data_IF_814403748180
#
_entry.id   IF_814403748180
#
_cell.length_a   1.000
_cell.length_b   1.000
_cell.length_c   1.000
_cell.angle_alpha   90.00
_cell.angle_beta   90.00
_cell.angle_gamma   90.00
#
_symmetry.space_group_name_H-M   'P 1'
#
loop_
_entity.id
_entity.type
_entity.pdbx_description
1 polymer ?
#
# COMPACT_ATOMS: atom_id res chain seq x y z
N UNK A 1 64.89 46.81 27.60
CA UNK A 1 63.55 47.14 28.41
C UNK A 1 62.93 46.82 27.16
N UNK A 2 63.29 47.00 25.44
CA UNK A 2 62.01 46.97 24.75
C UNK A 2 61.49 45.38 24.32
N UNK A 3 62.99 44.52 24.23
CA UNK A 3 62.39 42.76 24.16
C UNK A 3 61.63 42.28 25.10
N UNK A 4 61.60 42.39 26.24
CA UNK A 4 60.38 42.07 27.39
C UNK A 4 58.83 42.51 26.69
N UNK A 5 58.62 43.88 26.25
CA UNK A 5 57.74 44.12 25.81
C UNK A 5 57.36 44.07 24.69
N UNK A 6 58.04 43.71 23.51
CA UNK A 6 57.49 42.94 22.55
C UNK A 6 57.36 41.18 22.38
N UNK A 7 58.16 40.48 23.33
CA UNK A 7 57.58 39.09 23.52
C UNK A 7 56.36 39.49 24.30
N UNK A 8 55.65 40.16 25.58
CA UNK A 8 54.65 40.45 25.90
C UNK A 8 53.39 40.56 24.35
N UNK A 9 53.86 42.00 23.76
CA UNK A 9 52.62 41.84 22.52
C UNK A 9 52.63 40.64 21.64
N UNK A 10 53.55 39.83 21.57
CA UNK A 10 53.44 38.81 20.90
C UNK A 10 52.96 37.51 21.43
N UNK A 11 52.79 37.66 22.55
CA UNK A 11 51.71 36.68 23.04
C UNK A 11 50.64 37.19 23.66
N UNK A 12 50.07 38.00 23.46
CA UNK A 12 48.84 38.65 23.65
C UNK A 12 48.36 38.32 22.03
N UNK A 13 49.01 39.21 20.92
CA UNK A 13 48.95 38.68 19.30
C UNK A 13 48.37 37.43 19.14
N UNK A 14 49.48 36.37 19.74
CA UNK A 14 49.58 35.07 19.48
C UNK A 14 48.22 34.45 19.97
N UNK A 15 48.20 34.70 21.39
CA UNK A 15 46.69 34.13 22.00
C UNK A 15 45.23 34.70 21.67
N UNK A 16 45.61 35.90 20.97
CA UNK A 16 44.11 36.44 20.55
C UNK A 16 43.56 35.51 18.68
N UNK A 17 44.73 35.87 18.38
CA UNK A 17 44.69 34.87 16.47
C UNK A 17 44.16 33.52 17.06
N UNK A 18 45.13 32.48 17.87
CA UNK A 18 44.74 31.15 18.32
C UNK A 18 43.31 31.31 18.68
N UNK A 19 42.44 31.95 20.09
CA UNK A 19 41.38 31.93 20.06
C UNK A 19 40.71 32.07 19.01
N UNK A 20 40.85 32.97 18.09
CA UNK A 20 39.64 33.49 16.52
C UNK A 20 39.62 32.26 15.79
N UNK A 21 41.13 31.69 15.28
CA UNK A 21 41.17 30.48 14.50
C UNK A 21 40.25 29.42 14.98
N UNK A 22 41.00 29.08 16.30
CA UNK A 22 39.91 27.97 17.32
C UNK A 22 38.46 27.98 17.44
N UNK A 23 38.41 29.63 17.87
CA UNK A 23 36.52 29.58 17.79
C UNK A 23 36.05 28.96 16.08
N UNK A 24 36.91 29.97 15.39
CA UNK A 24 35.82 29.56 13.90
C UNK A 24 36.24 28.00 13.39
N UNK A 25 37.28 27.07 13.70
CA UNK A 25 37.29 25.81 13.59
C UNK A 25 36.68 24.61 14.21
N UNK A 26 35.91 25.43 15.61
CA UNK A 26 35.24 24.96 16.32
C UNK A 26 33.54 24.87 16.01
N UNK A 27 33.23 26.54 15.69
CA UNK A 27 31.93 26.53 15.39
C UNK A 27 31.49 25.92 13.86
N UNK A 28 32.42 25.24 12.80
CA UNK A 28 32.64 24.82 11.75
C UNK A 28 32.38 23.34 11.94
N UNK A 29 32.83 22.67 12.79
CA UNK A 29 33.19 21.58 13.35
C UNK A 29 31.68 21.45 14.20
N UNK A 30 30.77 22.17 14.89
CA UNK A 30 29.51 22.35 15.38
C UNK A 30 28.34 22.56 14.26
N UNK A 31 28.53 23.01 13.04
CA UNK A 31 28.03 23.47 12.49
C UNK A 31 27.93 21.93 11.22
N UNK A 32 28.80 21.55 11.60
CA UNK A 32 29.10 20.25 10.35
C UNK A 32 28.12 18.97 11.14
N UNK A 33 28.58 19.10 12.50
CA UNK A 33 27.99 17.95 13.25
C UNK A 33 26.45 18.07 13.28
N UNK A 34 25.94 19.23 13.68
CA UNK A 34 24.55 19.66 13.49
C UNK A 34 23.66 19.37 12.34
N UNK A 35 24.50 19.71 11.05
CA UNK A 35 24.23 19.23 9.90
C UNK A 35 23.81 17.78 9.79
N UNK A 36 25.06 17.16 9.70
CA UNK A 36 24.91 15.69 9.79
C UNK A 36 23.88 14.89 10.84
N UNK A 37 23.62 15.32 12.45
CA UNK A 37 22.46 15.42 12.56
C UNK A 37 21.39 15.50 12.30
N UNK A 38 20.90 16.58 11.73
CA UNK A 38 19.76 16.97 11.05
C UNK A 38 19.42 16.03 9.48
N UNK A 39 20.42 15.79 9.23
CA UNK A 39 20.23 14.73 7.81
C UNK A 39 20.09 13.04 8.76
N UNK A 40 20.63 12.68 9.13
CA UNK A 40 20.06 11.66 9.93
C UNK A 40 18.87 11.41 10.70
N UNK A 41 18.46 12.49 11.34
CA UNK A 41 17.02 12.75 11.87
C UNK A 41 16.25 12.73 10.66
N UNK A 42 16.44 13.33 9.55
CA UNK A 42 15.36 13.06 8.35
C UNK A 42 15.51 11.84 7.62
N UNK A 43 16.56 11.14 7.36
CA UNK A 43 16.42 9.88 7.40
C UNK A 43 15.90 8.43 7.75
N UNK A 44 16.21 8.64 9.71
CA UNK A 44 15.25 7.74 9.96
C UNK A 44 14.21 8.27 10.41
N UNK A 45 13.76 9.56 10.39
CA UNK A 45 11.64 9.66 9.72
C UNK A 45 11.52 9.14 8.53
N UNK A 46 12.48 9.02 7.47
CA UNK A 46 11.47 8.24 6.00
C UNK A 46 11.81 6.81 5.84
N UNK A 47 12.74 6.60 7.06
CA UNK A 47 12.45 4.84 6.95
C UNK A 47 11.44 4.59 8.13
N UNK A 48 11.36 4.95 8.84
CA UNK A 48 10.05 5.00 9.99
C UNK A 48 8.93 5.11 9.31
N UNK A 49 8.95 6.21 8.71
CA UNK A 49 7.23 6.40 8.10
C UNK A 49 7.41 5.34 6.89
N UNK A 50 7.99 4.97 5.65
CA UNK A 50 8.10 3.62 4.96
C UNK A 50 7.79 2.29 5.92
N UNK A 51 8.26 1.90 6.77
CA UNK A 51 7.78 0.96 7.68
C UNK A 51 6.56 0.96 7.57
N UNK A 52 5.81 2.54 8.39
CA UNK A 52 4.40 2.60 9.05
C UNK A 52 3.52 2.37 7.66
N UNK A 53 4.08 2.62 6.53
CA UNK A 53 3.13 2.60 5.44
C UNK A 53 3.10 1.40 4.51
N UNK A 54 4.55 0.38 4.51
CA UNK A 54 4.63 -0.87 4.29
C UNK A 54 3.66 -1.79 5.59
N UNK A 55 3.93 -1.56 6.88
CA UNK A 55 3.20 -2.41 7.48
C UNK A 55 1.53 -2.00 7.33
N UNK A 56 1.04 -1.03 7.36
CA UNK A 56 -0.52 -0.28 6.78
C UNK A 56 -0.61 -0.92 5.78
N UNK A 57 -0.01 -1.12 4.40
CA UNK A 57 -0.65 -1.81 3.42
C UNK A 57 -0.64 -3.35 3.42
N UNK A 58 0.46 -4.19 3.90
CA UNK A 58 0.37 -5.26 4.58
C UNK A 58 -0.86 -5.78 5.48
N UNK A 59 -1.22 -4.99 6.21
CA UNK A 59 -2.44 -5.17 6.78
C UNK A 59 -3.57 -5.14 5.91
N UNK A 60 -3.92 -4.22 5.26
CA UNK A 60 -4.91 -3.80 4.32
C UNK A 60 -4.98 -4.97 3.59
N UNK A 61 -3.79 -5.64 2.92
CA UNK A 61 -3.81 -6.57 1.77
C UNK A 61 -4.33 -8.01 2.34
N UNK A 62 -4.28 -8.60 3.66
CA UNK A 62 -4.72 -9.44 4.54
C UNK A 62 -6.25 -9.04 4.88
N UNK A 63 -7.06 -8.19 4.98
CA UNK A 63 -8.44 -7.51 5.00
C UNK A 63 -8.97 -7.62 3.47
N UNK A 64 -8.57 -7.13 2.40
CA UNK A 64 -8.71 -7.77 1.33
C UNK A 64 -8.95 -9.13 0.89
N UNK A 65 -8.03 -9.74 0.76
CA UNK A 65 -8.05 -11.26 0.98
C UNK A 65 -9.33 -11.69 1.36
N UNK A 66 -9.40 -11.87 3.00
CA UNK A 66 -10.33 -12.30 3.81
C UNK A 66 -11.76 -11.37 3.38
N UNK A 67 -12.01 -10.09 2.44
CA UNK A 67 -12.99 -9.44 2.18
C UNK A 67 -13.40 -10.43 0.80
N UNK A 68 -12.52 -10.79 -0.38
CA UNK A 68 -12.68 -11.52 -1.10
C UNK A 68 -12.57 -13.19 -1.19
N UNK A 69 -12.54 -13.93 -0.09
CA UNK A 69 -12.98 -15.18 -0.27
C UNK A 69 -14.25 -15.38 0.55
N UNK A 70 -14.90 -16.53 -0.43
CA UNK A 70 -15.90 -17.03 -0.13
C UNK A 70 -15.42 -18.27 0.00
N UNK A 71 -16.31 -18.79 1.47
CA UNK A 71 -16.33 -20.28 1.43
C UNK A 71 -17.65 -20.58 1.22
N UNK A 72 -18.22 -21.42 -0.06
CA UNK A 72 -18.95 -21.39 0.01
C UNK A 72 -19.45 -21.69 -2.00
N UNK A 73 -20.52 -22.43 -2.24
CA UNK A 73 -21.24 -22.69 -3.78
C UNK A 73 -20.66 -21.60 -4.40
N UNK A 74 -20.28 -21.21 -5.57
CA UNK A 74 -20.18 -20.08 -6.53
C UNK A 74 -21.11 -19.54 -7.27
N UNK A 75 -22.09 -20.18 -7.34
CA UNK A 75 -23.52 -19.60 -7.14
C UNK A 75 -23.99 -18.71 -6.66
N UNK A 76 -23.61 -18.47 -5.33
CA UNK A 76 -23.77 -17.05 -4.50
C UNK A 76 -22.63 -16.01 -4.56
N UNK A 77 -21.58 -16.30 -5.42
CA UNK A 77 -20.72 -15.03 -5.56
C UNK A 77 -21.25 -13.65 -5.79
N UNK A 78 -22.83 -13.55 -6.60
CA UNK A 78 -23.29 -12.37 -6.86
C UNK A 78 -23.92 -11.87 -5.01
N UNK A 79 -24.73 -12.96 -4.70
CA UNK A 79 -24.46 -12.50 -3.56
C UNK A 79 -23.89 -12.25 -2.05
N UNK A 80 -22.91 -12.86 -2.38
CA UNK A 80 -21.16 -12.33 -1.47
C UNK A 80 -20.60 -11.03 -1.43
N UNK A 81 -21.21 -10.38 -2.27
CA UNK A 81 -20.63 -9.34 -2.63
C UNK A 81 -21.99 -7.86 -2.80
N UNK A 82 -22.93 -8.31 -3.28
CA UNK A 82 -24.37 -7.00 -3.48
C UNK A 82 -25.53 -7.89 -2.89
N UNK A 83 -26.05 -7.33 -2.29
CA UNK A 83 -27.54 -7.01 -1.37
C UNK A 83 -28.59 -7.50 -2.64
N UNK A 84 -28.85 -9.18 -2.34
CA UNK A 84 -29.75 -9.66 -3.37
C UNK A 84 -30.50 -11.26 -2.39
N UNK A 85 -31.46 -11.17 -2.92
CA UNK A 85 -32.14 -12.55 -2.03
C UNK A 85 -31.28 -13.91 -1.90
N UNK A 86 -31.07 -14.31 -0.61
CA UNK A 86 -30.00 -15.14 -0.43
C UNK A 86 -30.22 -15.71 1.02
N UNK A 87 -29.80 -16.72 1.33
CA UNK A 87 -29.68 -17.76 2.60
C UNK A 87 -29.39 -16.17 3.70
N UNK A 88 -29.77 -17.04 4.86
CA UNK A 88 -29.38 -15.67 5.88
C UNK A 88 -28.20 -15.86 6.40
N UNK A 89 -27.89 -16.99 6.11
CA UNK A 89 -26.03 -17.54 6.38
C UNK A 89 -25.10 -16.50 5.12
N UNK A 90 -25.45 -16.51 3.97
CA UNK A 90 -24.82 -15.82 3.21
C UNK A 90 -24.93 -13.78 2.79
N UNK A 91 -26.04 -13.62 3.78
CA UNK A 91 -25.95 -12.24 4.50
C UNK A 91 -25.47 -12.21 6.10
N UNK A 92 -25.13 -12.69 6.73
CA UNK A 92 -24.52 -12.68 8.22
C UNK A 92 -22.86 -12.80 7.69
N UNK A 93 -22.39 -14.33 6.72
CA UNK A 93 -21.43 -13.90 6.28
C UNK A 93 -20.47 -12.69 5.58
N UNK A 94 -21.61 -11.85 4.46
CA UNK A 94 -21.01 -10.88 3.89
C UNK A 94 -21.07 -9.63 4.96
N UNK A 95 -21.89 -9.67 6.02
CA UNK A 95 -21.81 -8.45 6.76
C UNK A 95 -20.30 -8.73 7.95
N UNK A 96 -20.09 -9.80 7.91
CA UNK A 96 -18.65 -9.69 8.61
C UNK A 96 -17.42 -9.50 7.53
N UNK A 97 -17.37 -9.82 6.54
CA UNK A 97 -16.36 -9.50 5.73
C UNK A 97 -16.34 -8.08 5.44
N UNK A 98 -17.78 -7.42 5.18
CA UNK A 98 -17.44 -5.98 4.96
C UNK A 98 -17.40 -5.23 6.26
N UNK A 99 -17.63 -5.88 7.63
CA UNK A 99 -17.31 -5.22 8.80
C UNK A 99 -15.77 -4.73 8.78
N UNK A 100 -15.44 -6.26 8.66
CA UNK A 100 -13.84 -6.48 8.87
C UNK A 100 -13.05 -5.59 7.76
N UNK A 101 -13.31 -5.55 6.50
CA UNK A 101 -12.65 -4.89 5.23
C UNK A 101 -13.10 -3.58 6.09
N UNK A 102 -13.69 -2.76 6.59
CA UNK A 102 -14.00 -1.32 6.70
C UNK A 102 -13.25 -0.85 8.08
N UNK A 103 -13.31 -1.83 8.60
CA UNK A 103 -12.65 -1.81 10.16
C UNK A 103 -10.82 -1.86 9.97
N UNK A 104 -10.54 -2.74 9.07
CA UNK A 104 -9.27 -2.35 8.94
C UNK A 104 -8.84 -1.32 8.33
N UNK A 105 -9.39 -0.68 7.34
CA UNK A 105 -9.29 0.72 6.74
C UNK A 105 -9.03 1.48 7.40
N UNK A 106 -10.56 1.70 8.16
CA UNK A 106 -10.22 2.68 9.96
C UNK A 106 -8.99 2.69 10.11
N UNK A 107 -8.34 1.68 10.64
CA UNK A 107 -7.15 1.44 11.46
C UNK A 107 -5.79 1.61 11.13
N UNK A 108 -5.73 1.37 9.78
CA UNK A 108 -4.73 1.38 8.83
C UNK A 108 -4.76 2.47 7.41
N UNK A 109 -5.68 2.75 6.63
CA UNK A 109 -5.58 3.41 5.53
C UNK A 109 -5.22 5.32 5.38
N UNK A 110 -5.28 5.53 7.24
CA UNK A 110 -4.67 6.90 7.48
C UNK A 110 -3.09 6.76 6.89
N UNK A 111 -2.25 5.88 7.41
CA UNK A 111 -0.85 5.54 6.91
C UNK A 111 -0.56 5.36 5.72
N UNK A 112 -1.47 5.41 4.62
CA UNK A 112 -1.15 5.24 3.23
C UNK A 112 -0.70 6.48 2.68
N UNK A 113 -0.39 6.24 1.24
CA UNK A 113 -0.10 7.60 0.81
C UNK A 113 -0.84 8.23 0.03
N UNK A 114 -1.12 9.82 -0.26
CA UNK A 114 -2.33 10.34 -0.32
C UNK A 114 -3.51 9.26 -1.65
N UNK A 115 -2.66 9.66 -2.82
CA UNK A 115 -3.33 8.65 -3.73
C UNK A 115 -3.73 7.18 -3.34
N UNK A 116 -3.09 6.50 -3.08
CA UNK A 116 -3.45 5.04 -2.01
C UNK A 116 -4.66 5.32 -1.23
N UNK A 117 -4.74 6.00 -0.49
CA UNK A 117 -5.52 6.40 0.81
C UNK A 117 -6.99 6.62 0.16
N UNK A 118 -6.78 7.68 -1.18
CA UNK A 118 -8.33 8.14 -1.94
C UNK A 118 -8.58 6.64 -2.65
N UNK A 119 -7.92 6.11 -3.12
CA UNK A 119 -8.33 4.57 -3.89
C UNK A 119 -9.29 3.78 -2.60
N UNK A 120 -8.38 4.07 -1.65
CA UNK A 120 -9.04 2.90 -0.38
C UNK A 120 -10.30 3.48 -0.23
N UNK A 121 -10.90 4.92 0.07
CA UNK A 121 -12.04 5.40 0.14
C UNK A 121 -12.65 5.20 -0.57
N UNK A 122 -12.73 5.14 -1.90
CA UNK A 122 -13.38 4.88 -3.28
C UNK A 122 -13.79 3.73 -3.26
N UNK A 123 -13.23 2.50 -2.77
CA UNK A 123 -13.25 0.90 -2.69
C UNK A 123 -14.26 0.96 -1.53
N UNK A 124 -13.86 1.52 -0.51
CA UNK A 124 -14.92 1.75 1.02
C UNK A 124 -16.32 2.06 1.08
N UNK A 125 -16.15 3.03 -0.29
CA UNK A 125 -17.27 3.58 -0.38
C UNK A 125 -18.00 2.71 -1.44
N UNK A 126 -17.58 2.07 -2.48
CA UNK A 126 -18.25 1.01 -3.30
C UNK A 126 -19.10 0.11 -2.62
N UNK A 127 -18.42 -0.65 -1.46
CA UNK A 127 -18.64 -2.21 -1.24
C UNK A 127 -20.18 -0.92 0.06
N UNK A 128 -19.76 -0.06 0.59
CA UNK A 128 -20.70 0.13 1.14
C UNK A 128 -21.95 0.37 0.38
N UNK A 129 -21.77 1.07 -0.87
CA UNK A 129 -23.05 1.03 -1.58
C UNK A 129 -23.41 -0.10 -2.08
N UNK A 130 -22.63 -0.95 -2.50
CA UNK A 130 -23.24 -2.26 -2.69
C UNK A 130 -23.94 -3.52 -2.19
N UNK A 131 -23.89 -2.14 -0.54
CA UNK A 131 -24.60 -3.62 0.68
C UNK A 131 -26.12 -2.56 1.13
N UNK A 132 -25.89 -1.31 0.53
CA UNK A 132 -27.05 -0.80 1.12
C UNK A 132 -28.17 -1.17 -0.05
N UNK A 133 -29.59 -1.04 0.72
CA UNK A 133 -30.77 -0.89 0.23
C UNK A 133 -30.53 -0.45 -1.36
N UNK A 134 -30.86 -1.07 -2.55
CA UNK A 134 -30.69 -0.18 -3.68
C UNK A 134 -32.37 -0.82 -4.70
N UNK A 135 -32.50 0.20 -5.58
CA UNK A 135 -33.92 -0.02 -6.65
C UNK A 135 -33.37 -1.17 -7.01
N UNK A 136 -34.69 -1.89 -7.59
CA UNK A 136 -33.88 -3.62 -8.03
C UNK A 136 -33.37 -3.00 -9.71
N UNK A 137 -32.27 -3.54 -9.80
CA UNK A 137 -31.41 -3.34 -10.83
C UNK A 137 -31.82 -5.65 -11.63
N UNK A 138 -31.45 -4.69 -12.44
CA UNK A 138 -31.74 -6.56 -14.13
C UNK A 138 -29.94 -7.34 -12.85
N UNK A 139 -30.42 -8.48 -13.85
CA UNK A 139 -29.43 -9.78 -13.41
C UNK A 139 -28.13 -8.77 -13.96
N UNK A 140 -27.97 -8.61 -15.26
CA UNK A 140 -26.65 -8.02 -16.04
C UNK A 140 -26.37 -6.86 -14.82
N UNK A 141 -27.20 -5.68 -14.92
CA UNK A 141 -26.31 -4.76 -14.21
C UNK A 141 -25.95 -5.34 -12.45
N UNK A 142 -26.12 -6.29 -11.97
CA UNK A 142 -26.26 -6.34 -10.56
C UNK A 142 -24.48 -7.44 -11.18
N UNK A 143 -24.75 -8.52 -11.91
CA UNK A 143 -23.39 -8.95 -12.05
C UNK A 143 -22.15 -8.21 -12.76
N UNK A 144 -22.40 -6.73 -13.39
CA UNK A 144 -21.48 -5.62 -13.53
C UNK A 144 -21.26 -5.28 -12.12
N UNK A 145 -21.70 -4.89 -11.79
CA UNK A 145 -21.68 -4.28 -10.33
C UNK A 145 -20.64 -5.21 -9.45
N UNK A 146 -20.55 -6.08 -9.46
CA UNK A 146 -19.70 -6.84 -8.77
C UNK A 146 -18.54 -7.18 -9.37
N UNK A 147 -18.84 -6.90 -10.76
CA UNK A 147 -17.53 -7.50 -11.66
C UNK A 147 -16.58 -6.58 -11.08
N UNK A 148 -16.87 -4.71 -11.23
CA UNK A 148 -16.60 -3.74 -11.24
C UNK A 148 -15.84 -3.32 -10.47
N UNK A 149 -16.58 -4.20 -8.30
CA UNK A 149 -15.86 -4.22 -7.66
C UNK A 149 -14.60 -4.83 -7.42
N UNK A 150 -14.70 -6.02 -7.93
CA UNK A 150 -13.55 -7.41 -7.64
C UNK A 150 -12.82 -6.23 -8.69
N UNK A 151 -12.63 -5.81 -9.52
CA UNK A 151 -11.67 -5.45 -10.70
C UNK A 151 -10.97 -4.58 -10.00
N UNK A 152 -11.85 -3.27 -9.26
CA UNK A 152 -11.55 -2.24 -8.27
C UNK A 152 -10.57 -2.61 -7.24
N UNK A 153 -11.27 -3.96 -6.50
CA UNK A 153 -10.60 -4.66 -5.56
C UNK A 153 -9.19 -5.24 -6.14
N UNK A 154 -8.97 -5.74 -7.19
CA UNK A 154 -7.75 -6.04 -7.99
C UNK A 154 -6.37 -4.69 -7.80
N UNK A 155 -7.09 -3.73 -8.04
CA UNK A 155 -6.44 -2.41 -8.89
C UNK A 155 -6.11 -2.16 -7.66
N UNK A 156 -6.51 -1.72 -6.36
CA UNK A 156 -6.30 -1.63 -5.22
C UNK A 156 -5.21 -2.59 -4.74
N UNK A 157 -5.55 -3.60 -4.69
CA UNK A 157 -4.48 -4.71 -4.09
C UNK A 157 -2.93 -4.36 -4.81
N UNK A 158 -3.13 -4.35 -6.24
CA UNK A 158 -1.57 -3.74 -6.76
C UNK A 158 -0.96 -2.71 -6.34
N UNK A 159 -1.87 -1.83 -6.51
CA UNK A 159 -1.44 -0.67 -5.36
C UNK A 159 -0.83 -0.84 -4.10
N UNK A 160 -1.70 -1.59 -3.10
CA UNK A 160 -0.73 -2.04 -1.98
C UNK A 160 0.16 -2.60 -1.93
N UNK A 161 0.38 -3.54 -2.68
CA UNK A 161 1.67 -4.34 -2.93
C UNK A 161 3.10 -3.91 -3.48
N UNK A 162 2.69 -2.67 -4.44
CA UNK A 162 3.72 -1.51 -4.88
C UNK A 162 4.31 -0.94 -3.77
N UNK A 163 3.74 -0.92 -2.71
CA UNK A 163 4.04 0.13 -1.27
C UNK A 163 4.76 -0.88 -0.58
N UNK A 164 4.37 -2.29 -0.27
CA UNK A 164 5.04 -3.22 0.26
C UNK A 164 6.37 -3.76 -0.77
N UNK A 165 6.78 -2.85 -1.80
CA UNK A 165 8.11 -3.35 -2.49
C UNK A 165 7.89 -4.20 -3.50
N UNK A 166 6.26 -4.86 -4.00
CA UNK A 166 6.32 -6.11 -4.67
C UNK A 166 5.88 -5.44 -5.87
N UNK A 167 6.33 -4.54 -6.91
CA UNK A 167 6.14 -4.21 -8.20
C UNK A 167 6.15 -2.67 -8.48
N UNK A 168 5.60 -2.38 -9.61
CA UNK A 168 5.77 -0.63 -10.16
C UNK A 168 3.71 -0.24 -9.15
N UNK A 169 4.22 1.23 -8.73
CA UNK A 169 3.15 1.83 -8.52
C UNK A 169 1.69 1.73 -9.65
N UNK A 170 0.78 1.53 -9.80
CA UNK A 170 -0.53 1.44 -10.60
C UNK A 170 -0.27 2.73 -11.44
N UNK A 171 -0.75 3.35 -12.58
CA UNK A 171 -0.75 4.73 -12.86
C UNK A 171 -2.44 5.15 -12.10
N UNK A 172 -2.87 6.30 -11.91
CA UNK A 172 -4.03 6.75 -11.31
C UNK A 172 -5.17 7.17 -11.83
N UNK A 173 -6.05 6.13 -11.88
CA UNK A 173 -7.48 5.83 -12.56
C UNK A 173 -8.46 6.31 -11.35
N UNK A 174 -9.57 6.75 -11.79
CA UNK A 174 -10.94 7.24 -11.00
C UNK A 174 -11.52 5.85 -10.76
N UNK A 175 -11.94 5.24 -9.58
CA UNK A 175 -13.20 4.09 -9.35
C UNK A 175 -14.26 4.33 -10.10
N UNK A 176 -15.07 3.16 -10.86
CA UNK A 176 -15.78 3.10 -11.69
C UNK A 176 -17.39 3.41 -10.77
N UNK A 177 -18.07 4.80 -11.37
CA UNK A 177 -19.16 4.91 -11.25
C UNK A 177 -20.10 3.94 -11.02
N UNK A 178 -20.37 3.61 -9.24
CA UNK A 178 -21.88 2.38 -9.05
C UNK A 178 -22.58 2.77 -9.39
N UNK A 179 -23.05 4.05 -9.86
CA UNK A 179 -24.62 4.49 -10.21
C UNK A 179 -24.68 4.22 -11.61
N UNK A 180 -23.63 4.09 -12.74
CA UNK A 180 -23.94 4.19 -14.17
C UNK A 180 -24.84 3.19 -14.55
N UNK A 181 -25.61 3.42 -15.76
CA UNK A 181 -26.13 2.62 -16.49
C UNK A 181 -25.48 1.62 -17.33
N UNK A 182 -24.46 2.00 -18.08
CA UNK A 182 -23.69 0.90 -18.67
C UNK A 182 -22.92 -0.27 -18.48
N UNK A 183 -23.47 -0.91 -19.15
CA UNK A 183 -23.09 -2.39 -19.44
C UNK A 183 -21.70 -3.14 -19.16
N UNK A 184 -20.81 -2.29 -19.84
CA UNK A 184 -19.32 -2.72 -19.83
C UNK A 184 -18.74 -2.63 -18.55
N UNK A 185 -18.11 -3.55 -18.27
CA UNK A 185 -17.27 -3.72 -16.93
C UNK A 185 -15.89 -2.71 -17.00
N UNK A 186 -15.71 -2.06 -15.94
CA UNK A 186 -14.46 -1.48 -15.37
C UNK A 186 -12.65 -2.31 -15.75
N UNK A 187 -12.56 -1.27 -16.35
CA UNK A 187 -10.97 -1.79 -16.51
C UNK A 187 -10.98 -2.96 -17.28
N UNK A 188 -11.77 -3.58 -18.11
CA UNK A 188 -11.55 -4.83 -18.75
C UNK A 188 -11.66 -4.22 -20.33
N UNK A 189 -11.01 -3.92 -20.91
CA UNK A 189 -10.36 -4.23 -22.42
C UNK A 189 -10.99 -2.63 -22.35
N UNK A 190 -10.37 -1.20 -21.88
CA UNK A 190 -11.26 -0.19 -21.88
C UNK A 190 -10.67 0.65 -23.55
N UNK A 191 -11.46 1.11 -24.03
CA UNK A 191 -11.44 1.79 -25.30
C UNK A 191 -10.35 3.35 -24.76
N UNK A 192 -9.85 3.45 -26.10
CA UNK A 192 -9.14 4.78 -26.26
C UNK A 192 -9.52 6.23 -25.29
N UNK A 193 -10.90 6.09 -25.29
CA UNK A 193 -12.03 7.33 -24.61
C UNK A 193 -12.16 6.80 -23.07
N UNK A 194 -12.16 5.88 -22.59
CA UNK A 194 -12.27 5.45 -21.10
C UNK A 194 -10.66 5.61 -20.39
N UNK A 195 -10.72 6.41 -19.27
CA UNK A 195 -9.51 6.37 -18.42
C UNK A 195 -9.59 5.03 -17.27
N UNK A 196 -9.14 4.24 -17.83
CA UNK A 196 -9.31 3.11 -16.49
C UNK A 196 -7.95 2.15 -17.25
N UNK A 197 -7.54 1.42 -16.25
CA UNK A 197 -6.68 0.63 -16.41
C UNK A 197 -6.81 -0.68 -17.48
N UNK A 198 -6.20 -1.26 -18.22
CA UNK A 198 -6.72 -2.54 -18.80
C UNK A 198 -6.34 -3.54 -17.59
N UNK A 199 -7.30 -4.49 -16.86
CA UNK A 199 -6.95 -5.23 -16.23
C UNK A 199 -7.39 -6.63 -16.86
N UNK A 200 -7.40 -6.64 -18.59
CA UNK A 200 -7.65 -8.24 -19.05
C UNK A 200 -6.58 -8.95 -18.73
N UNK A 201 -4.96 -8.52 -18.55
CA UNK A 201 -4.31 -9.42 -18.86
C UNK A 201 -3.61 -9.65 -17.24
N UNK A 202 -4.30 -9.00 -16.72
CA UNK A 202 -3.94 -8.96 -14.94
C UNK A 202 -5.34 -9.99 -14.08
N UNK A 203 -5.30 -10.80 -14.88
CA UNK A 203 -6.28 -12.46 -15.05
C UNK A 203 -6.19 -13.10 -15.63
N UNK A 204 -5.01 -14.25 -15.13
CA UNK A 204 -5.60 -15.90 -15.22
C UNK A 204 -4.39 -16.66 -14.64
N UNK A 205 -3.01 -16.45 -14.81
CA UNK A 205 -2.62 -17.03 -13.97
C UNK A 205 -1.86 -16.58 -12.04
N UNK A 206 -2.56 -15.43 -11.69
CA UNK A 206 -1.98 -15.00 -10.39
C UNK A 206 -3.16 -14.42 -9.55
N UNK A 207 -4.60 -14.84 -9.97
CA UNK A 207 -5.48 -14.92 -8.59
C UNK A 207 -4.83 -14.69 -7.07
N UNK A 208 -3.54 -15.93 -6.97
CA UNK A 208 -2.69 -15.80 -5.79
C UNK A 208 -2.07 -13.94 -5.65
N UNK A 209 -1.51 -14.10 -4.27
CA UNK A 209 0.05 -13.40 -4.60
C UNK A 209 -0.21 -12.06 -3.88
N UNK A 210 -0.91 -11.56 -2.27
CA UNK A 210 -0.26 -10.43 -2.23
C UNK A 210 0.55 -10.83 -0.94
N UNK A 211 1.93 -10.09 -0.99
CA UNK A 211 3.15 -10.49 -0.24
C UNK A 211 2.88 -9.80 1.12
N UNK A 212 2.36 -10.51 2.29
CA UNK A 212 2.20 -9.99 3.73
C UNK A 212 3.91 -9.60 4.67
N UNK A 213 4.27 -9.49 4.83
CA UNK A 213 5.34 -9.18 5.98
C UNK A 213 5.06 -9.15 7.74
N UNK A 214 4.53 -10.15 8.48
CA UNK A 214 3.84 -10.04 9.45
C UNK A 214 4.73 -9.89 10.61
N UNK A 215 4.59 -9.11 11.75
CA UNK A 215 5.51 -8.70 13.07
C UNK A 215 6.55 -9.96 13.35
N UNK A 216 5.79 -10.62 13.33
CA UNK A 216 7.48 -11.85 13.31
C UNK A 216 8.35 -12.18 12.54
N UNK A 217 8.44 -11.18 11.74
CA UNK A 217 9.50 -11.33 10.57
C UNK A 217 9.04 -12.67 9.72
N UNK A 218 8.14 -13.25 9.64
CA UNK A 218 7.43 -14.04 8.65
C UNK A 218 6.79 -13.08 7.49
N UNK A 219 7.13 -14.12 6.25
CA UNK A 219 6.48 -13.69 5.20
C UNK A 219 6.21 -14.62 4.21
N UNK A 220 4.53 -13.98 4.17
CA UNK A 220 3.32 -15.42 3.61
C UNK A 220 2.44 -14.60 2.23
N UNK A 221 2.75 -15.50 1.45
CA UNK A 221 1.85 -15.38 0.29
C UNK A 221 0.08 -15.55 0.60
N UNK A 222 -0.53 -14.68 0.28
CA UNK A 222 -1.63 -15.23 0.50
C UNK A 222 -3.17 -14.98 -0.70
N UNK A 223 -3.55 -16.49 -0.87
CA UNK A 223 -3.64 -16.63 -2.02
C UNK A 223 -5.58 -16.29 -2.03
N UNK A 224 -6.15 -16.81 -3.33
CA UNK A 224 -7.70 -16.11 -3.99
C UNK A 224 -8.42 -16.59 -2.92
N UNK A 225 -8.10 -17.61 -2.30
CA UNK A 225 -8.91 -17.89 -0.86
C UNK A 225 -8.67 -17.55 0.58
N UNK A 226 -7.97 -16.57 0.78
CA UNK A 226 -7.67 -16.73 2.15
C UNK A 226 -6.60 -17.37 2.60
N UNK A 227 -6.11 -18.41 1.89
CA UNK A 227 -5.52 -19.07 2.06
C UNK A 227 -4.02 -18.75 2.13
N UNK A 228 -3.20 -19.70 3.17
CA UNK A 228 -1.66 -18.94 2.77
C UNK A 228 -1.08 -19.99 2.10
N UNK A 229 -0.83 -19.41 0.87
CA UNK A 229 0.13 -20.65 -0.29
C UNK A 229 1.48 -20.62 0.03
N UNK A 230 2.21 -21.75 0.42
CA UNK A 230 3.74 -21.77 0.19
C UNK A 230 3.96 -21.64 -1.41
N UNK A 231 4.16 -20.98 -2.23
CA UNK A 231 5.02 -20.44 -3.08
C UNK A 231 6.14 -21.40 -3.51
N UNK A 232 6.27 -22.43 -4.60
CA UNK A 232 7.41 -23.57 -5.02
C UNK A 232 8.19 -22.47 -5.23
N UNK A 233 9.24 -22.73 -4.63
CA UNK A 233 10.77 -22.28 -4.86
C UNK A 233 10.75 -22.09 -6.31
N UNK A 234 10.78 -21.10 -6.67
CA UNK A 234 11.62 -21.09 -8.18
C UNK A 234 12.59 -21.57 -8.12
N UNK A 235 13.58 -22.78 -8.74
CA UNK A 235 14.42 -24.04 -8.38
C UNK A 235 15.90 -22.47 -8.70
N UNK A 236 16.65 -22.31 -7.70
CA UNK A 236 17.82 -22.02 -8.02
C UNK A 236 18.58 -22.47 -8.85
N UNK A 237 19.10 -22.25 -9.71
CA UNK A 237 20.29 -22.67 -10.49
C UNK A 237 20.24 -24.33 -11.06
N UNK A 238 20.37 -24.16 -12.38
CA UNK A 238 21.06 -24.99 -13.30
C UNK A 238 22.19 -25.69 -12.80
N UNK A 239 22.35 -26.79 -12.15
CA UNK A 239 23.59 -27.48 -12.08
C UNK A 239 24.54 -27.65 -13.46
N UNK A 240 25.52 -26.99 -13.40
CA UNK A 240 26.35 -27.70 -14.84
C UNK A 240 26.79 -29.29 -14.82
N UNK A 241 26.05 -30.02 -15.29
CA UNK A 241 26.75 -30.70 -16.04
C UNK A 241 27.99 -30.94 -16.76
N UNK A 242 28.97 -30.91 -15.69
CA UNK A 242 30.42 -31.08 -16.33
C UNK A 242 30.86 -32.44 -15.86
N UNK A 243 31.39 -32.97 -16.71
CA UNK A 243 31.79 -33.88 -16.95
C UNK A 243 31.31 -35.82 -16.29
#
# INVERSE_FOLDING_TARGET
MTEMLAALLGAIVGGVLSAWVGSRQTAKVLKHETELAAEERRESKLADELRRQSFAADQLLVALADFTTINGDENQRTASFARVPATADVHTGRKKRVSTLLQAGSSHAHALPPELHARWEALAWMVRFNQSEQGERTENLRQRDVSDLLNYVEYVRQSLCAVSGDGPMPANYAAPDVRRDGHRRWGFRPDAAHNEPDLTEWHLSTRLIGKVKHTTGETRWYGPNGLVEDIPQESSEAEPTGD
#
